data_IF_046341846099
#
_entry.id   IF_046341846099
#
_cell.length_a   1.000
_cell.length_b   1.000
_cell.length_c   1.000
_cell.angle_alpha   90.00
_cell.angle_beta   90.00
_cell.angle_gamma   90.00
#
_symmetry.space_group_name_H-M   'P 1'
#
loop_
_entity.id
_entity.type
_entity.pdbx_description
1 polymer ?
#
# COMPACT_ATOMS: atom_id res chain seq x y z
N UNK A 1 -3.15 1.07 11.50
CA UNK A 1 -2.56 0.29 10.02
C UNK A 1 -1.26 -0.54 10.65
N UNK A 2 -0.23 0.20 11.33
CA UNK A 2 0.88 -0.72 11.68
C UNK A 2 -0.15 -1.59 12.67
N UNK A 3 -0.71 -1.65 13.65
CA UNK A 3 -1.18 -2.82 14.18
C UNK A 3 -2.21 -3.87 13.34
N UNK A 4 -2.12 -3.97 11.70
CA UNK A 4 -2.22 -4.82 10.99
C UNK A 4 -1.20 -5.38 10.08
N UNK A 5 -0.34 -4.52 10.47
CA UNK A 5 1.21 -5.13 9.52
C UNK A 5 2.01 -4.67 10.10
N UNK A 6 2.11 -4.75 11.30
CA UNK A 6 3.47 -4.51 12.70
C UNK A 6 5.07 -4.40 11.74
N UNK A 7 4.90 -5.24 10.55
CA UNK A 7 6.32 -5.50 9.70
C UNK A 7 6.85 -3.81 9.30
N UNK A 8 5.39 -2.98 9.06
CA UNK A 8 5.55 -1.48 8.58
C UNK A 8 6.67 -0.66 9.61
N UNK A 9 6.21 -0.89 10.75
CA UNK A 9 7.27 -0.41 11.85
C UNK A 9 8.65 -0.07 11.84
N UNK A 10 9.20 -1.17 11.59
CA UNK A 10 10.65 -1.07 11.32
C UNK A 10 10.90 -0.80 10.07
N UNK A 11 9.85 0.13 8.75
CA UNK A 11 10.68 0.71 7.64
C UNK A 11 10.94 2.01 8.27
N UNK A 12 11.92 2.25 8.01
CA UNK A 12 12.69 3.49 8.25
C UNK A 12 12.32 4.56 7.61
N UNK A 13 11.56 5.22 7.05
CA UNK A 13 11.22 6.33 6.59
C UNK A 13 12.91 7.44 6.19
N UNK A 14 13.29 7.56 4.86
CA UNK A 14 14.65 8.07 5.11
C UNK A 14 14.25 9.03 4.09
N UNK A 15 14.06 10.36 4.52
CA UNK A 15 14.04 11.75 4.26
C UNK A 15 14.94 12.48 2.97
N UNK A 16 15.35 11.43 1.89
CA UNK A 16 16.05 11.81 0.75
C UNK A 16 15.64 12.23 -0.68
N UNK A 17 15.51 13.40 -1.08
CA UNK A 17 14.45 14.14 -2.25
C UNK A 17 15.23 12.55 -3.44
N UNK A 18 13.85 11.62 -4.10
CA UNK A 18 14.37 11.14 -4.85
C UNK A 18 14.40 12.31 -6.15
N UNK A 19 15.87 12.88 -6.43
CA UNK A 19 15.22 13.77 -7.25
C UNK A 19 15.59 13.37 -8.37
N UNK A 20 15.79 12.04 -8.96
CA UNK A 20 15.93 11.67 -9.94
C UNK A 20 15.83 10.56 -10.41
N UNK A 21 15.45 10.44 -11.97
CA UNK A 21 15.15 8.99 -12.11
C UNK A 21 15.75 8.01 -12.21
N UNK A 22 17.15 7.97 -12.23
CA UNK A 22 18.55 6.73 -12.05
C UNK A 22 18.31 6.84 -10.62
N UNK A 23 18.52 7.76 -9.76
CA UNK A 23 18.46 7.55 -8.47
C UNK A 23 17.21 6.63 -7.84
N UNK A 24 16.07 6.71 -8.24
CA UNK A 24 14.72 5.98 -8.39
C UNK A 24 15.01 4.53 -8.52
N UNK A 25 15.72 4.65 -9.51
CA UNK A 25 15.84 3.09 -10.32
C UNK A 25 16.85 1.98 -9.56
N UNK A 26 17.61 3.28 -8.55
CA UNK A 26 18.55 2.36 -7.77
C UNK A 26 17.82 1.43 -6.73
N UNK A 27 17.08 2.38 -5.98
CA UNK A 27 16.35 2.41 -4.91
C UNK A 27 15.15 1.16 -5.24
N UNK A 28 14.67 1.58 -6.05
CA UNK A 28 12.69 0.77 -6.57
C UNK A 28 12.91 0.09 -7.91
N UNK A 29 12.01 -0.84 -8.18
CA UNK A 29 12.42 -0.96 -9.46
C UNK A 29 11.62 -0.10 -10.44
N UNK A 30 11.74 -0.49 -11.71
CA UNK A 30 10.98 0.82 -12.56
C UNK A 30 9.37 0.66 -12.62
N UNK A 31 9.12 1.89 -12.62
CA UNK A 31 7.17 2.41 -12.17
C UNK A 31 6.73 1.50 -11.26
N UNK A 32 7.27 1.35 -10.34
CA UNK A 32 6.24 0.86 -8.94
C UNK A 32 5.83 2.07 -8.41
N UNK A 33 6.41 3.20 -8.34
CA UNK A 33 5.92 4.54 -8.13
C UNK A 33 4.61 5.16 -8.73
N UNK A 34 4.86 4.62 -10.14
CA UNK A 34 3.06 4.94 -10.81
C UNK A 34 1.83 3.72 -10.69
N UNK A 35 2.66 2.77 -10.37
CA UNK A 35 1.40 1.62 -10.48
C UNK A 35 0.92 1.91 -8.86
N UNK A 36 1.29 1.88 -7.76
CA UNK A 36 1.17 2.29 -6.50
C UNK A 36 0.59 3.82 -6.18
N UNK A 37 0.82 4.74 -7.00
CA UNK A 37 0.20 6.25 -7.24
C UNK A 37 -1.41 5.80 -7.97
N UNK A 38 -1.78 5.31 -9.15
CA UNK A 38 -2.98 4.42 -9.53
C UNK A 38 -3.71 3.61 -8.82
N UNK A 39 -2.81 2.91 -7.77
CA UNK A 39 -4.03 2.13 -7.16
C UNK A 39 -4.35 3.23 -5.86
N UNK A 40 -3.77 4.24 -5.68
CA UNK A 40 -4.08 4.59 -4.46
C UNK A 40 -4.79 6.49 -4.81
N UNK A 41 -4.76 6.42 -6.22
CA UNK A 41 -5.38 7.10 -6.69
C UNK A 41 -7.53 6.67 -7.30
N UNK A 42 -7.12 5.67 -7.55
CA UNK A 42 -8.54 4.61 -7.54
C UNK A 42 -9.46 4.16 -6.03
N UNK A 43 -8.11 4.02 -5.06
CA UNK A 43 -8.94 4.02 -3.69
C UNK A 43 -9.46 5.32 -3.38
N UNK A 44 -8.95 6.66 -3.13
CA UNK A 44 -9.81 8.02 -3.06
C UNK A 44 -10.09 8.03 -4.16
N UNK A 45 -10.56 8.09 -5.20
CA UNK A 45 -11.65 8.24 -5.89
C UNK A 45 -12.98 7.09 -5.76
N UNK A 46 -13.04 5.99 -5.42
CA UNK A 46 -14.09 5.81 -4.68
C UNK A 46 -14.39 5.90 -3.47
N UNK A 47 -13.64 6.28 -2.64
CA UNK A 47 -14.07 7.03 -1.46
C UNK A 47 -14.65 8.27 -1.65
N UNK A 48 -14.39 9.16 -2.27
CA UNK A 48 -14.81 10.68 -2.87
C UNK A 48 -15.99 10.66 -3.62
N UNK A 49 -16.61 9.53 -4.45
CA UNK A 49 -17.43 9.34 -5.31
C UNK A 49 -18.05 8.53 -4.83
N UNK A 50 -18.26 7.55 -3.88
CA UNK A 50 -19.45 6.47 -3.54
C UNK A 50 -19.59 6.78 -1.99
N UNK A 51 -18.37 7.18 -1.22
CA UNK A 51 -18.80 7.56 0.03
C UNK A 51 -17.77 6.74 1.09
N UNK A 52 -17.54 5.58 -0.04
CA UNK A 52 -17.31 3.93 1.08
C UNK A 52 -16.73 3.41 0.18
N UNK A 53 -15.09 2.58 0.88
CA UNK A 53 -14.06 1.82 0.60
C UNK A 53 -14.58 0.22 0.75
N UNK A 54 -14.25 -0.93 -0.34
CA UNK A 54 -14.08 -2.12 -0.26
C UNK A 54 -13.11 -2.27 0.32
N UNK A 55 -11.74 -1.90 0.30
CA UNK A 55 -10.53 -2.62 0.76
C UNK A 55 -9.64 -1.19 1.59
N UNK A 56 -8.88 -1.21 1.99
CA UNK A 56 -8.27 -0.07 2.62
C UNK A 56 -6.56 0.02 1.79
N UNK A 57 -7.02 -0.94 1.01
CA UNK A 57 -5.23 -0.48 0.36
C UNK A 57 -5.29 -1.90 -0.76
N UNK A 58 -3.75 -1.88 -1.74
CA UNK A 58 -3.85 -2.77 -2.58
C UNK A 58 -1.99 -3.58 -2.14
N UNK A 59 -1.69 -4.34 -1.95
CA UNK A 59 -0.56 -5.21 -1.38
C UNK A 59 0.09 -5.41 -3.73
N UNK A 60 1.25 -4.92 -3.64
CA UNK A 60 1.36 -4.79 -4.82
C UNK A 60 2.64 -5.47 -4.50
N UNK A 61 2.85 -6.45 -5.56
CA UNK A 61 4.26 -7.43 -5.92
C UNK A 61 4.18 -7.49 -7.05
N UNK A 62 5.86 -6.83 -7.39
CA UNK A 62 6.01 -7.02 -8.65
C UNK A 62 6.88 -8.40 -9.07
N UNK A 63 7.59 -9.25 -8.36
CA UNK A 63 8.04 -10.61 -9.22
C UNK A 63 7.04 -11.47 -9.08
N UNK A 64 6.12 -11.81 -8.35
CA UNK A 64 4.89 -12.65 -8.76
C UNK A 64 3.95 -11.54 -9.74
N UNK A 65 3.94 -10.74 -10.08
CA UNK A 65 3.26 -9.65 -11.04
C UNK A 65 1.92 -9.34 -10.49
N UNK A 66 1.31 -9.46 -9.06
CA UNK A 66 0.09 -9.97 -8.62
C UNK A 66 -0.17 -8.38 -7.54
N UNK A 67 -1.65 -8.11 -7.75
CA UNK A 67 -2.21 -6.40 -7.15
C UNK A 67 -3.57 -7.68 -6.77
N UNK A 68 -3.33 -7.59 -4.75
CA UNK A 68 -3.87 -7.90 -4.06
C UNK A 68 -4.91 -7.09 -2.95
N UNK A 69 -6.24 -6.92 -3.09
CA UNK A 69 -6.47 -5.84 -2.28
C UNK A 69 -6.31 -6.39 -0.63
N UNK A 70 -6.34 -5.27 -0.03
CA UNK A 70 -6.26 -5.02 1.49
C UNK A 70 -7.67 -4.92 1.91
N UNK A 71 -8.38 -6.19 2.19
CA UNK A 71 -9.92 -6.29 2.42
C UNK A 71 -9.94 -5.61 3.79
N UNK A 72 -11.19 -5.14 3.92
CA UNK A 72 -11.53 -4.40 5.56
C UNK A 72 -12.40 -5.81 5.08
N UNK A 73 -11.95 -6.55 6.63
CA UNK A 73 -12.45 -8.18 7.06
C UNK A 73 -12.19 -8.19 9.05
N UNK A 74 -13.11 -7.58 9.80
CA UNK A 74 -12.93 -8.03 10.73
C UNK A 74 -12.71 -9.20 11.83
N UNK A 75 -13.15 -10.12 10.82
CA UNK A 75 -12.80 -11.44 11.13
C UNK A 75 -11.21 -12.37 10.80
N UNK A 76 -10.76 -11.51 9.68
CA UNK A 76 -9.62 -11.67 9.50
C UNK A 76 -8.67 -11.04 10.31
N UNK A 77 -9.35 -9.88 10.71
CA UNK A 77 -8.41 -9.04 11.72
C UNK A 77 -7.88 -9.45 13.53
N UNK A 78 -8.90 -9.80 13.51
CA UNK A 78 -8.76 -10.38 14.73
C UNK A 78 -7.98 -11.69 14.93
N UNK A 79 -7.87 -12.41 13.90
CA UNK A 79 -6.92 -13.55 13.58
C UNK A 79 -5.21 -12.87 13.87
N UNK A 80 -5.20 -11.85 13.01
CA UNK A 80 -4.02 -11.10 13.45
C UNK A 80 -3.72 -10.46 14.66
N UNK A 81 -4.51 -10.75 15.42
CA UNK A 81 -4.34 -10.16 17.13
C UNK A 81 -5.10 -8.78 17.34
N UNK A 82 -5.68 -8.03 16.38
CA UNK A 82 -6.72 -6.96 16.33
C UNK A 82 -7.59 -7.13 16.92
N UNK A 83 -8.04 -6.73 18.55
CA UNK A 83 -9.03 -6.78 18.83
C UNK A 83 -9.54 -5.16 19.13
N UNK A 84 -10.60 -4.69 18.22
CA UNK A 84 -11.07 -3.44 18.50
C UNK A 84 -11.99 -3.10 19.81
#
# INVERSE_FOLDING_TARGET
>A
MFDLYPQLESIVDVDEDSCSHIEALRKQEYGINKKVVLEATRLLWELLRKGSISHHGSYVDLESATVKPLKIDPVCWQVLGYNS
#
